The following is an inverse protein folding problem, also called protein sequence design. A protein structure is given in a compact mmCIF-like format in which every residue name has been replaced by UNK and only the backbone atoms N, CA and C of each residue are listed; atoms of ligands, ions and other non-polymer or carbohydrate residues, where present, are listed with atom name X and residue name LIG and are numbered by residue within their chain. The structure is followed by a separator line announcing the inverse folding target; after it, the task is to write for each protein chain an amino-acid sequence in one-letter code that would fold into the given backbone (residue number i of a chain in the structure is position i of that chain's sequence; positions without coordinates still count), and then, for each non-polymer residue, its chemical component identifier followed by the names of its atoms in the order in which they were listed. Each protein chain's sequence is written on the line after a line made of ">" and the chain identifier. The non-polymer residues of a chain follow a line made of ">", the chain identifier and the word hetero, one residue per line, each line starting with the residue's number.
data_IF_618089211979
#
_entry.id   IF_618089211979
#
_cell.length_a   1.000
_cell.length_b   1.000
_cell.length_c   1.000
_cell.angle_alpha   90.00
_cell.angle_beta   90.00
_cell.angle_gamma   90.00
#
_symmetry.space_group_name_H-M   'P 1'
#
loop_
_entity.id
_entity.type
_entity.pdbx_description
1 polymer ?
#
# COMPACT_ATOMS: atom_id res chain seq x y z
N UNK A 1 -4.16 7.52 12.65
CA UNK A 1 -3.80 7.87 11.55
C UNK A 1 -4.02 9.35 11.10
N UNK A 2 -5.49 9.77 10.95
CA UNK A 2 -5.57 10.87 10.44
C UNK A 2 -5.29 12.19 11.33
N UNK A 3 -5.71 12.27 12.61
CA UNK A 3 -5.97 13.09 13.48
C UNK A 3 -4.01 13.08 13.97
N UNK A 4 -3.21 11.84 13.91
CA UNK A 4 -1.57 12.03 14.22
C UNK A 4 -1.53 13.03 13.39
N UNK A 5 -1.89 12.50 12.09
CA UNK A 5 -0.46 13.52 11.13
C UNK A 5 -0.98 15.04 11.17
N UNK A 6 -2.63 15.51 10.87
CA UNK A 6 -2.97 16.74 10.66
C UNK A 6 -2.47 17.59 12.00
N UNK A 7 -2.03 16.93 13.35
CA UNK A 7 -1.23 17.69 14.11
C UNK A 7 -0.33 18.02 14.18
N UNK A 8 0.41 17.11 13.13
CA UNK A 8 2.13 17.56 12.98
C UNK A 8 2.38 17.99 11.27
N UNK A 9 1.82 17.96 10.45
CA UNK A 9 2.19 18.96 9.00
C UNK A 9 1.27 19.80 9.60
N UNK A 10 -0.02 20.36 10.26
CA UNK A 10 -1.16 21.27 9.68
C UNK A 10 -1.63 21.10 8.56
N UNK A 11 -1.90 20.31 8.10
CA UNK A 11 -2.82 20.13 6.39
C UNK A 11 -3.98 19.17 6.51
N UNK A 12 -4.79 19.15 5.96
CA UNK A 12 -5.65 17.99 5.92
C UNK A 12 -5.35 17.12 5.20
N UNK A 13 -5.54 16.23 5.83
CA UNK A 13 -5.79 14.44 5.19
C UNK A 13 -6.80 14.34 4.12
N UNK A 14 -7.34 14.19 3.76
CA UNK A 14 -8.09 13.63 2.54
C UNK A 14 -7.90 12.08 1.86
N UNK A 15 -8.69 11.44 2.85
CA UNK A 15 -8.66 9.60 2.63
C UNK A 15 -9.65 9.48 1.43
N UNK A 16 -9.41 9.25 0.40
CA UNK A 16 -10.31 8.85 -0.73
C UNK A 16 -10.79 7.33 -0.70
N UNK A 17 -11.06 5.85 0.45
CA UNK A 17 -11.50 5.15 -0.16
C UNK A 17 -11.26 4.50 -1.70
N UNK A 18 -11.16 3.50 -2.11
CA UNK A 18 -11.00 2.72 -3.13
C UNK A 18 -10.78 0.85 -2.87
N UNK A 19 -11.60 0.41 -3.71
CA UNK A 19 -12.31 -1.15 -3.35
C UNK A 19 -11.01 -2.08 -2.75
N UNK A 20 -9.98 -1.73 -3.63
CA UNK A 20 -8.60 -2.80 -4.00
C UNK A 20 -7.71 -2.23 -3.96
N UNK A 21 -6.18 -2.58 -4.38
CA UNK A 21 -4.68 -2.12 -4.98
C UNK A 21 -4.78 -1.78 -6.18
N UNK A 22 -5.49 -3.28 -7.19
CA UNK A 22 -5.50 -3.20 -8.22
C UNK A 22 -6.75 -2.08 -8.59
N UNK A 23 -7.59 -2.46 -8.20
CA UNK A 23 -8.44 -0.85 -9.05
C UNK A 23 -8.36 0.21 -8.49
N UNK A 24 -7.39 0.43 -7.84
CA UNK A 24 -6.57 1.74 -7.04
C UNK A 24 -5.72 2.10 -8.52
N UNK A 25 -4.57 1.01 -8.40
CA UNK A 25 -3.53 1.22 -9.99
C UNK A 25 -4.16 1.68 -10.95
N UNK A 26 -5.61 0.64 -11.73
CA UNK A 26 -6.35 1.08 -13.15
C UNK A 26 -6.50 2.29 -12.51
N UNK A 27 -7.25 3.19 -11.87
CA UNK A 27 -7.81 4.14 -11.29
C UNK A 27 -6.48 5.41 -12.11
N UNK A 28 -5.98 4.89 -11.35
CA UNK A 28 -4.76 5.72 -11.38
C UNK A 28 -4.09 5.78 -12.66
N UNK A 29 -4.19 4.48 -13.37
CA UNK A 29 -3.98 4.99 -14.69
C UNK A 29 -4.47 5.36 -15.49
N UNK A 30 -5.87 5.61 -15.44
CA UNK A 30 -6.79 6.02 -16.33
C UNK A 30 -7.29 7.97 -15.70
N UNK A 31 -6.79 8.14 -14.74
CA UNK A 31 -6.65 9.47 -14.04
C UNK A 31 -5.31 10.15 -14.84
N UNK A 32 -3.73 9.03 -15.18
CA UNK A 32 -3.29 10.07 -15.40
C UNK A 32 -2.33 11.10 -14.89
N UNK A 33 -1.68 11.61 -15.80
CA UNK A 33 -1.37 13.31 -14.89
C UNK A 33 -2.47 14.23 -14.32
N UNK A 34 -3.66 13.52 -14.86
CA UNK A 34 -4.65 14.60 -14.37
C UNK A 34 -5.48 14.03 -12.56
N UNK A 35 -4.92 12.94 -12.67
CA UNK A 35 -5.09 12.53 -11.12
C UNK A 35 -5.00 13.63 -9.83
N UNK A 36 -6.46 13.44 -9.00
CA UNK A 36 -5.59 15.05 -7.51
C UNK A 36 -5.35 13.91 -6.71
N UNK A 37 -4.83 12.87 -6.91
CA UNK A 37 -4.02 11.87 -5.53
C UNK A 37 -2.45 12.86 -5.86
N UNK A 38 -2.20 13.15 -4.64
CA UNK A 38 -0.70 13.43 -3.95
C UNK A 38 -0.24 12.42 -3.46
N UNK A 39 -0.96 11.46 -2.97
CA UNK A 39 -0.02 9.98 -2.34
C UNK A 39 -1.39 8.77 -2.67
N UNK A 40 -0.81 8.01 -2.99
CA UNK A 40 -1.21 6.48 -3.37
C UNK A 40 -0.65 5.45 -1.88
N UNK A 41 -1.64 4.78 -1.37
CA UNK A 41 -1.41 4.18 -0.44
C UNK A 41 -2.67 2.93 -0.39
N UNK A 42 -1.71 2.02 -0.25
CA UNK A 42 -2.40 0.33 -0.66
C UNK A 42 -2.38 -0.55 -1.64
N UNK A 43 -1.29 0.27 -2.44
CA UNK A 43 -0.23 -1.01 -3.67
C UNK A 43 0.62 -1.89 -2.19
N UNK A 44 0.10 -3.48 -3.32
CA UNK A 44 1.46 -4.51 -2.17
C UNK A 44 2.98 -4.78 -3.13
N UNK A 45 3.17 -5.55 -2.60
CA UNK A 45 4.94 -5.91 -3.36
C UNK A 45 4.19 -6.51 -4.86
N UNK A 46 3.26 -6.89 -5.67
CA UNK A 46 3.19 -7.49 -6.27
C UNK A 46 2.30 -6.91 -7.67
N UNK A 47 2.50 -5.45 -6.71
CA UNK A 47 1.63 -4.37 -8.07
C UNK A 47 2.86 -2.99 -7.88
N UNK A 48 4.74 -3.30 -7.66
CA UNK A 48 5.30 -2.58 -8.15
C UNK A 48 6.10 -2.57 -9.06
N UNK A 49 5.36 -3.60 -9.59
CA UNK A 49 6.45 -3.91 -11.37
C UNK A 49 5.54 -2.83 -12.20
N UNK A 50 4.15 -2.91 -12.07
CA UNK A 50 3.26 -2.33 -13.00
C UNK A 50 3.06 -0.92 -12.65
N UNK A 51 3.16 -0.61 -11.46
CA UNK A 51 3.15 0.81 -10.97
C UNK A 51 4.30 1.59 -11.28
N UNK A 52 5.41 1.08 -11.36
CA UNK A 52 6.45 1.31 -11.81
C UNK A 52 6.85 1.60 -13.48
N UNK A 53 6.20 1.12 -14.29
CA UNK A 53 5.63 1.15 -15.30
C UNK A 53 5.09 2.23 -15.90
N UNK A 54 3.85 2.50 -15.19
CA UNK A 54 3.26 3.91 -15.22
C UNK A 54 4.31 5.11 -15.22
N UNK A 55 5.18 5.32 -14.72
CA UNK A 55 5.53 6.27 -14.51
C UNK A 55 5.09 7.74 -14.18
N UNK A 56 4.08 7.03 -13.33
CA UNK A 56 3.28 8.13 -12.38
C UNK A 56 3.47 8.31 -11.36
N UNK A 57 4.70 7.89 -10.47
CA UNK A 57 5.29 7.88 -9.13
C UNK A 57 6.58 8.47 -9.28
N UNK A 58 6.57 9.10 -8.44
CA UNK A 58 8.37 10.02 -8.36
C UNK A 58 9.50 9.01 -6.90
N UNK A 59 10.31 9.20 -6.78
CA UNK A 59 11.18 8.68 -5.43
C UNK A 59 10.58 9.49 -4.00
N UNK A 60 10.74 8.58 -3.44
CA UNK A 60 9.47 9.17 -2.17
C UNK A 60 10.93 9.84 -1.32
N UNK A 61 12.34 9.61 -1.50
CA UNK A 61 12.89 10.64 -0.21
C UNK A 61 13.37 9.39 0.78
N UNK A 62 12.62 8.55 1.06
CA UNK A 62 12.66 8.34 2.45
C UNK A 62 13.78 7.36 2.46
N UNK A 63 14.61 7.10 3.58
CA UNK A 63 15.76 6.03 3.33
C UNK A 63 15.47 5.00 3.68
N UNK A 64 16.24 3.86 2.99
CA UNK A 64 15.68 2.64 3.10
C UNK A 64 15.48 1.99 4.63
N UNK A 65 16.78 2.78 5.21
CA UNK A 65 17.27 1.78 6.86
C UNK A 65 16.06 2.21 8.20
N UNK A 66 15.01 3.21 7.43
CA UNK A 66 13.73 3.00 8.36
C UNK A 66 12.76 2.12 7.91
N UNK A 67 13.24 1.32 6.68
CA UNK A 67 11.89 0.40 6.62
C UNK A 67 12.46 -0.83 7.13
N UNK A 68 11.96 -1.54 7.83
CA UNK A 68 11.99 -2.94 8.15
C UNK A 68 11.13 -3.62 7.96
N UNK A 69 10.75 -4.74 7.08
CA UNK A 69 10.40 -5.98 6.79
C UNK A 69 11.32 -6.97 6.28
N UNK A 70 10.28 -8.25 6.58
CA UNK A 70 11.49 -9.39 5.76
C UNK A 70 11.68 -9.94 4.58
N UNK A 71 12.94 -9.79 4.70
CA UNK A 71 13.41 -9.96 3.60
C UNK A 71 14.49 -8.56 3.07
N UNK A 72 14.34 -7.27 3.89
CA UNK A 72 14.91 -6.50 3.83
C UNK A 72 13.78 -5.56 2.53
N UNK A 73 14.42 -4.19 1.98
CA UNK A 73 13.44 -3.49 1.31
C UNK A 73 15.09 -2.74 0.78
N UNK A 74 14.58 -2.50 -0.59
CA UNK A 74 15.56 -1.59 -1.77
C UNK A 74 14.30 -0.99 -2.55
N UNK A 75 13.92 0.25 -2.29
CA UNK A 75 13.15 0.50 -3.70
C UNK A 75 12.68 2.26 -3.04
N UNK A 76 13.52 3.08 -4.08
CA UNK A 76 13.49 4.27 -4.35
C UNK A 76 12.34 5.19 -3.94
N UNK A 77 11.04 4.50 -4.65
CA UNK A 77 10.12 4.94 -5.00
C UNK A 77 8.72 4.53 -4.35
N UNK A 78 8.81 3.21 -3.45
CA UNK A 78 8.21 2.63 -3.16
C UNK A 78 7.80 2.36 -1.20
N UNK A 79 7.26 3.07 -0.59
CA UNK A 79 7.53 2.53 0.84
C UNK A 79 6.44 1.92 1.57
N UNK A 80 7.10 0.73 2.05
CA UNK A 80 6.67 0.07 2.87
C UNK A 80 5.95 0.52 4.44
N UNK A 81 4.40 0.32 4.42
CA UNK A 81 4.26 0.79 6.29
C UNK A 81 3.76 -0.28 7.43
N UNK A 82 3.05 -1.27 6.21
CA UNK A 82 3.08 -2.65 7.31
C UNK A 82 3.67 -4.01 5.80
N UNK A 83 3.47 -4.78 6.96
CA UNK A 83 3.38 -6.49 5.91
C UNK A 83 2.55 -7.54 7.00
N UNK A 84 2.21 -8.36 6.07
CA UNK A 84 1.11 -9.83 6.66
C UNK A 84 1.61 -11.08 5.56
N UNK A 85 1.23 -11.77 5.94
CA UNK A 85 0.86 -13.16 5.27
C UNK A 85 -0.53 -13.48 5.40
N UNK A 86 -0.97 -13.83 3.77
CA UNK A 86 -2.21 -14.34 3.69
C UNK A 86 -2.05 -15.62 4.68
N UNK A 87 -3.48 -16.16 5.21
CA UNK A 87 -4.20 -16.57 6.02
C UNK A 87 -5.29 -17.49 5.88
N UNK A 88 -5.37 -18.49 5.53
CA UNK A 88 -6.92 -18.85 5.56
C UNK A 88 -7.81 -19.11 7.13
N UNK A 89 -8.65 -18.27 7.18
CA UNK A 89 -9.19 -17.82 8.78
C UNK A 89 -10.30 -18.59 8.64
N UNK A 90 -10.22 -19.53 9.77
CA UNK A 90 -11.34 -20.38 9.33
C UNK A 90 -12.39 -20.79 11.52
N UNK A 91 -13.45 -21.37 11.42
CA UNK A 91 -14.27 -21.14 12.56
C UNK A 91 -13.90 -22.14 13.01
N UNK A 92 -13.43 -22.47 14.48
CA UNK A 92 -12.64 -23.46 14.83
C UNK A 92 -14.10 -24.87 15.49
N UNK A 93 -14.88 -23.74 16.05
CA UNK A 93 -16.51 -24.42 16.19
C UNK A 93 -17.09 -25.50 15.20
N UNK A 94 -17.04 -25.03 13.94
CA UNK A 94 -17.49 -25.95 12.57
C UNK A 94 -16.48 -26.62 11.96
N UNK A 95 -15.25 -26.35 12.08
CA UNK A 95 -13.87 -27.51 11.26
C UNK A 95 -13.09 -27.70 12.14
N UNK A 96 -12.93 -28.92 12.73
CA UNK A 96 -12.44 -29.34 13.90
C UNK A 96 -10.78 -30.30 13.21
N UNK A 97 -10.84 -29.78 12.26
CA UNK A 97 -9.60 -30.52 11.41
C UNK A 97 -9.35 -29.86 10.22
N UNK A 98 -8.99 -28.78 10.58
CA UNK A 98 -8.29 -27.85 9.30
C UNK A 98 -7.49 -28.66 8.79
N UNK A 99 -7.68 -28.29 7.45
CA UNK A 99 -6.16 -28.63 6.23
C UNK A 99 -5.00 -27.83 6.33
N UNK A 100 -3.84 -28.49 6.85
CA UNK A 100 -2.61 -27.72 6.41
C UNK A 100 -2.61 -27.35 5.04
N UNK A 101 -2.35 -25.90 4.98
CA UNK A 101 -1.88 -25.48 3.58
C UNK A 101 -0.15 -25.27 3.73
#
# INVERSE_FOLDING_TARGET
>A
MKKAFEADCNCELKLVALEDGVSLLNRLRMEGKNSKADVVLGLDNNLLEAATQTKLFAKSGVANEAVKVPGGWKNDTFVPFDYGYFAFVYDKSKLKNPRKA
#
